data_IF_532475767202
#
_entry.id   IF_532475767202
#
_cell.length_a   1.000
_cell.length_b   1.000
_cell.length_c   1.000
_cell.angle_alpha   90.00
_cell.angle_beta   90.00
_cell.angle_gamma   90.00
#
_symmetry.space_group_name_H-M   'P 1'
#
loop_
_entity.id
_entity.type
_entity.pdbx_description
1 polymer ?
#
# COMPACT_ATOMS: atom_id res chain seq x y z
N UNK A 1 49.92 -1.94 29.04
CA UNK A 1 48.35 -1.42 28.75
C UNK A 1 48.54 -0.67 27.79
N UNK A 2 48.90 -1.69 26.06
CA UNK A 2 48.93 -1.26 25.11
C UNK A 2 48.16 -1.95 23.89
N UNK A 3 48.13 -3.44 24.34
CA UNK A 3 47.63 -4.30 23.25
C UNK A 3 46.33 -4.17 23.17
N UNK A 4 45.26 -4.24 24.38
CA UNK A 4 43.56 -3.86 24.51
C UNK A 4 43.54 -2.57 23.41
N UNK A 5 44.40 -1.44 23.54
CA UNK A 5 43.90 -0.63 22.71
C UNK A 5 44.07 -0.84 21.27
N UNK A 6 45.13 -1.19 20.46
CA UNK A 6 45.40 -1.79 19.59
C UNK A 6 44.44 -2.53 18.82
N UNK A 7 43.75 -3.59 19.56
CA UNK A 7 42.82 -4.74 19.10
C UNK A 7 41.58 -4.04 19.31
N UNK A 8 40.97 -2.78 20.02
CA UNK A 8 39.80 -2.31 19.69
C UNK A 8 39.51 -1.31 18.44
N UNK A 9 40.62 -0.62 17.99
CA UNK A 9 40.95 0.16 16.87
C UNK A 9 41.17 -0.31 16.02
N UNK A 10 41.48 -2.02 15.46
CA UNK A 10 41.68 -2.81 14.54
C UNK A 10 40.33 -3.09 14.65
N UNK A 11 39.61 -3.47 15.57
CA UNK A 11 38.03 -4.28 15.39
C UNK A 11 37.38 -3.20 14.74
N UNK A 12 37.44 -1.66 15.21
CA UNK A 12 36.68 -0.53 14.70
C UNK A 12 36.74 -0.11 13.29
N UNK A 13 38.22 -0.68 13.08
CA UNK A 13 38.66 -0.27 11.85
C UNK A 13 38.28 -1.14 10.76
N UNK A 14 37.66 -2.51 11.11
CA UNK A 14 37.32 -3.74 10.25
C UNK A 14 36.23 -3.68 9.55
N UNK A 15 35.44 -3.38 11.12
CA UNK A 15 33.83 -2.88 10.59
C UNK A 15 33.97 -2.12 9.99
N UNK A 16 34.44 -0.74 9.88
CA UNK A 16 33.93 0.23 9.01
C UNK A 16 34.57 -0.36 7.41
N UNK A 17 35.75 -0.65 7.43
CA UNK A 17 35.62 -1.56 6.16
C UNK A 17 35.00 -2.34 5.77
N UNK A 18 34.32 -3.41 6.56
CA UNK A 18 33.27 -4.15 6.19
C UNK A 18 31.73 -3.59 5.78
N UNK A 19 31.22 -2.55 6.53
CA UNK A 19 30.48 -1.62 6.31
C UNK A 19 30.64 -0.86 4.62
N UNK A 20 31.76 -0.24 4.62
CA UNK A 20 31.51 0.44 3.18
C UNK A 20 31.58 -0.80 1.93
N UNK A 21 32.43 -1.95 2.30
CA UNK A 21 32.60 -2.90 1.91
C UNK A 21 30.81 -3.32 0.89
N UNK A 22 29.98 -3.63 2.10
CA UNK A 22 28.51 -3.68 1.53
C UNK A 22 27.87 -2.79 1.22
N UNK A 23 27.80 -1.58 1.26
CA UNK A 23 27.72 -0.19 0.70
C UNK A 23 27.94 -0.49 -0.64
N UNK A 24 29.24 -0.36 -0.85
CA UNK A 24 29.52 -0.41 -2.38
C UNK A 24 29.44 -1.87 -2.97
N UNK A 25 29.12 -2.63 -2.82
CA UNK A 25 28.87 -4.15 -3.23
C UNK A 25 27.09 -3.72 -3.60
N UNK A 26 26.26 -3.07 -2.63
CA UNK A 26 24.92 -2.43 -2.67
C UNK A 26 25.01 -1.37 -3.86
N UNK A 27 25.68 -0.29 -3.71
CA UNK A 27 25.71 0.49 -5.03
C UNK A 27 25.65 -0.05 -6.41
N UNK A 28 26.79 -1.07 -6.63
CA UNK A 28 27.08 -1.22 -7.89
C UNK A 28 25.68 -2.36 -8.34
N UNK A 29 25.11 -3.21 -7.15
CA UNK A 29 23.86 -3.84 -7.76
C UNK A 29 22.72 -2.78 -7.83
N UNK A 30 22.01 -2.43 -7.36
CA UNK A 30 21.69 -0.97 -7.59
C UNK A 30 21.65 -0.45 -8.92
N UNK A 31 22.92 0.12 -9.60
CA UNK A 31 23.67 0.61 -10.79
C UNK A 31 23.03 -0.48 -11.75
N UNK A 32 23.60 -1.80 -11.66
CA UNK A 32 23.95 -2.53 -12.56
C UNK A 32 21.85 -3.15 -13.33
N UNK A 33 20.72 -2.39 -11.80
CA UNK A 33 19.69 -2.93 -12.44
C UNK A 33 19.16 -1.74 -13.13
N UNK A 34 19.25 -0.58 -13.32
CA UNK A 34 19.04 0.78 -13.83
C UNK A 34 19.86 1.57 -13.48
N UNK A 35 20.16 2.71 -13.91
CA UNK A 35 20.64 4.25 -13.73
C UNK A 35 20.06 5.70 -14.13
N UNK A 36 20.18 6.72 -14.25
CA UNK A 36 19.64 7.74 -14.74
C UNK A 36 20.92 8.32 -14.52
N UNK A 37 21.68 9.08 -15.63
CA UNK A 37 22.63 9.83 -15.88
C UNK A 37 22.41 11.39 -15.56
N UNK A 38 22.98 11.96 -14.30
CA UNK A 38 22.78 13.55 -14.48
C UNK A 38 24.13 14.60 -14.44
N UNK A 39 23.85 15.18 -15.05
CA UNK A 39 25.09 16.42 -14.89
C UNK A 39 25.02 16.81 -13.61
N UNK A 40 26.09 17.38 -12.96
CA UNK A 40 26.05 18.19 -12.08
C UNK A 40 26.50 19.23 -11.90
N UNK A 41 26.20 20.05 -11.23
CA UNK A 41 26.47 21.83 -11.00
C UNK A 41 27.49 22.21 -11.70
N UNK A 42 28.93 21.48 -11.26
CA UNK A 42 30.11 21.29 -11.42
C UNK A 42 30.58 20.53 -12.68
N UNK A 43 29.77 20.32 -13.70
CA UNK A 43 29.81 19.32 -15.22
C UNK A 43 30.47 17.91 -14.92
N UNK A 44 31.06 17.49 -13.58
CA UNK A 44 30.46 15.91 -13.66
C UNK A 44 29.08 15.10 -14.09
N UNK A 45 29.98 14.15 -14.87
CA UNK A 45 28.41 12.74 -14.99
C UNK A 45 28.83 11.89 -14.08
N UNK A 46 27.12 11.82 -13.65
CA UNK A 46 27.15 10.83 -12.13
C UNK A 46 26.13 10.29 -12.63
N UNK A 47 26.06 9.07 -12.19
CA UNK A 47 25.29 7.91 -12.49
C UNK A 47 24.42 7.92 -11.05
N UNK A 48 23.33 7.42 -11.12
CA UNK A 48 22.54 7.68 -9.49
C UNK A 48 21.32 6.28 -10.62
N UNK A 49 21.46 5.32 -9.24
CA UNK A 49 20.70 4.22 -9.55
C UNK A 49 18.99 4.56 -9.40
N UNK A 50 18.49 3.95 -10.38
CA UNK A 50 16.49 4.81 -10.69
C UNK A 50 16.08 4.24 -9.01
N UNK A 51 15.76 5.27 -8.27
CA UNK A 51 14.58 4.74 -7.60
C UNK A 51 13.48 3.83 -8.08
N UNK A 52 13.63 2.78 -8.15
CA UNK A 52 12.53 1.89 -8.85
C UNK A 52 11.09 2.20 -7.14
N UNK A 53 10.42 3.49 -7.64
CA UNK A 53 9.40 2.78 -6.23
C UNK A 53 9.27 1.95 -6.42
N UNK A 54 9.46 1.01 -5.06
CA UNK A 54 9.36 0.03 -4.30
C UNK A 54 7.70 -0.05 -4.91
N UNK A 55 6.96 -0.58 -5.61
CA UNK A 55 5.24 -1.27 -5.40
C UNK A 55 5.34 -2.27 -4.83
N UNK A 56 5.75 -1.80 -3.32
CA UNK A 56 5.55 -2.42 -2.06
C UNK A 56 4.40 -2.34 -1.55
N UNK A 57 3.11 -3.29 -2.30
CA UNK A 57 2.01 -3.97 -1.65
C UNK A 57 1.27 -2.74 -1.85
N UNK A 58 -0.31 -2.67 -2.54
CA UNK A 58 -1.35 -1.75 -1.94
C UNK A 58 -1.24 -1.66 -0.42
N UNK A 59 -0.63 -0.27 -0.20
CA UNK A 59 -0.48 0.64 0.85
C UNK A 59 -1.50 0.24 1.61
N UNK A 60 -1.45 -0.39 2.94
CA UNK A 60 -2.45 -0.60 4.09
C UNK A 60 -3.70 0.49 4.01
N UNK A 61 -2.97 2.35 3.93
CA UNK A 61 -3.96 3.11 3.70
C UNK A 61 -4.69 2.97 2.84
N UNK A 62 -4.71 2.51 1.36
CA UNK A 62 -5.44 2.46 0.38
C UNK A 62 -6.44 1.24 0.40
N UNK A 63 -5.71 0.57 0.86
CA UNK A 63 -6.89 -0.87 1.08
C UNK A 63 -7.99 -0.49 2.34
N UNK A 64 -7.59 0.19 3.24
CA UNK A 64 -8.22 1.01 4.33
C UNK A 64 -9.08 1.59 3.66
N UNK A 65 -8.80 2.87 2.79
CA UNK A 65 -9.19 4.00 2.03
C UNK A 65 -10.54 3.21 0.97
N UNK A 66 -10.06 2.09 0.43
CA UNK A 66 -11.29 1.44 -0.50
C UNK A 66 -12.50 1.01 0.00
N UNK A 67 -11.87 0.05 1.24
CA UNK A 67 -12.74 -0.45 2.36
C UNK A 67 -13.96 0.42 2.74
N UNK A 68 -13.34 1.63 3.21
CA UNK A 68 -13.89 2.64 3.86
C UNK A 68 -15.17 3.43 2.50
N UNK A 69 -14.46 3.16 1.50
CA UNK A 69 -15.28 3.33 0.69
C UNK A 69 -16.37 2.94 -0.10
N UNK A 70 -16.35 1.34 0.00
CA UNK A 70 -17.36 0.69 -0.20
C UNK A 70 -18.96 -0.02 0.52
N UNK A 71 -18.10 0.45 2.03
CA UNK A 71 -19.25 0.75 2.95
C UNK A 71 -19.87 1.51 2.78
N UNK A 72 -19.42 3.02 2.56
CA UNK A 72 -20.10 4.37 1.91
C UNK A 72 -21.25 4.46 1.00
N UNK A 73 -20.42 3.15 -0.25
CA UNK A 73 -21.46 3.58 -1.75
C UNK A 73 -22.86 1.89 -0.87
N UNK A 74 -22.33 1.43 -0.18
CA UNK A 74 -23.22 0.37 0.04
C UNK A 74 -24.46 1.06 1.13
N UNK A 75 -24.43 1.62 2.02
CA UNK A 75 -24.52 2.49 2.58
C UNK A 75 -25.52 3.72 1.58
N UNK A 76 -25.27 4.25 0.62
CA UNK A 76 -25.61 5.20 -0.46
C UNK A 76 -26.92 4.64 -0.90
N UNK A 77 -26.92 3.02 -1.20
CA UNK A 77 -27.76 2.41 -2.06
C UNK A 77 -28.72 1.95 -1.33
N UNK A 78 -28.27 1.65 -0.01
CA UNK A 78 -29.87 1.20 0.62
C UNK A 78 -30.15 2.59 1.50
N UNK A 79 -29.53 3.31 1.28
CA UNK A 79 -30.47 4.89 1.81
C UNK A 79 -30.97 5.31 0.17
N UNK A 80 -30.67 5.70 -1.01
CA UNK A 80 -31.30 6.33 -2.39
C UNK A 80 -32.53 4.84 -2.47
N UNK A 81 -32.68 3.54 -2.64
CA UNK A 81 -33.28 2.68 -3.18
C UNK A 81 -34.31 2.10 -1.96
N UNK A 82 -33.48 2.08 -0.92
CA UNK A 82 -34.64 1.32 0.71
C UNK A 82 -34.52 0.06 0.70
N UNK A 83 -34.88 -0.37 1.71
CA UNK A 83 -34.91 -1.29 2.36
C UNK A 83 -34.94 -2.75 1.21
N UNK A 84 -36.63 -2.71 1.06
CA UNK A 84 -36.89 -3.47 0.28
C UNK A 84 -36.42 -3.86 -0.89
N UNK A 85 -36.22 -2.77 -1.50
CA UNK A 85 -35.71 -2.65 -2.95
C UNK A 85 -34.23 -3.46 -3.32
N UNK A 86 -33.40 -2.68 -2.04
CA UNK A 86 -32.07 -3.64 -2.21
C UNK A 86 -31.69 -4.87 -2.25
N UNK A 87 -33.16 -5.30 -0.78
CA UNK A 87 -33.13 -6.74 -0.76
C UNK A 87 -33.22 -7.70 -2.13
N UNK A 88 -34.35 -7.20 -2.69
CA UNK A 88 -34.54 -7.63 -3.73
C UNK A 88 -33.38 -7.77 -4.93
N UNK A 89 -32.31 -7.04 -5.29
CA UNK A 89 -31.66 -6.81 -6.03
C UNK A 89 -30.10 -7.62 -5.58
N UNK A 90 -30.14 -7.62 -4.28
CA UNK A 90 -29.52 -9.11 -3.51
C UNK A 90 -29.94 -10.64 -4.26
N UNK A 91 -31.28 -10.44 -3.79
CA UNK A 91 -31.76 -11.98 -3.90
C UNK A 91 -31.40 -12.20 -5.00
N UNK A 92 -31.52 -10.70 -6.76
CA UNK A 92 -31.59 -11.39 -7.58
C UNK A 92 -29.98 -11.63 -8.15
N UNK A 93 -29.07 -11.24 -8.18
CA UNK A 93 -27.37 -11.40 -7.39
C UNK A 93 -27.04 -12.81 -6.83
N UNK A 94 -28.19 -13.31 -5.51
CA UNK A 94 -27.82 -14.53 -5.75
C UNK A 94 -28.05 -15.67 -6.46
N UNK A 95 -29.12 -15.31 -6.90
CA UNK A 95 -29.67 -16.42 -7.52
C UNK A 95 -28.43 -16.57 -9.65
N UNK A 96 -27.50 -15.54 -9.07
CA UNK A 96 -27.02 -15.85 -10.54
C UNK A 96 -25.76 -16.44 -10.67
N UNK A 97 -25.00 -16.16 -11.12
CA UNK A 97 -23.54 -16.94 -11.86
C UNK A 97 -22.79 -16.76 -9.96
N UNK A 98 -21.55 -17.93 -10.25
CA UNK A 98 -20.70 -17.69 -9.21
C UNK A 98 -19.83 -16.53 -8.84
N UNK A 99 -19.80 -15.75 -9.88
CA UNK A 99 -18.92 -14.72 -9.02
C UNK A 99 -20.53 -13.42 -8.88
N UNK A 100 -21.59 -13.38 -9.32
CA UNK A 100 -22.96 -12.15 -9.13
C UNK A 100 -23.18 -12.83 -7.29
N UNK A 101 -23.30 -14.17 -7.01
CA UNK A 101 -23.36 -14.78 -5.73
C UNK A 101 -21.84 -14.48 -5.28
N UNK A 102 -20.75 -14.08 -5.10
CA UNK A 102 -20.14 -13.50 -4.38
C UNK A 102 -20.36 -12.22 -3.89
N UNK A 103 -20.86 -11.44 -5.18
CA UNK A 103 -21.26 -10.15 -4.90
C UNK A 103 -22.19 -10.19 -3.82
N UNK A 104 -23.50 -10.85 -4.07
CA UNK A 104 -24.32 -10.49 -3.41
C UNK A 104 -24.13 -11.51 -1.77
N UNK A 105 -23.39 -12.01 -1.58
CA UNK A 105 -22.42 -12.12 -0.15
C UNK A 105 -21.78 -10.80 0.42
N UNK A 106 -21.18 -10.27 -0.66
CA UNK A 106 -20.78 -8.94 -0.05
C UNK A 106 -21.69 -8.14 0.28
N UNK A 107 -22.44 -7.69 -0.09
CA UNK A 107 -23.90 -6.94 -0.54
C UNK A 107 -24.58 -7.45 0.85
N UNK A 108 -24.64 -8.50 1.36
CA UNK A 108 -25.58 -8.95 2.62
C UNK A 108 -25.51 -8.15 3.30
N UNK A 109 -27.12 -7.75 4.31
CA UNK A 109 -26.69 -6.95 5.68
C UNK A 109 -25.93 -6.93 6.45
N UNK A 110 -24.99 -5.69 6.97
CA UNK A 110 -24.38 -5.16 7.63
C UNK A 110 -24.63 -4.17 8.54
N UNK A 111 -24.55 -4.39 10.09
CA UNK A 111 -24.70 -3.06 11.03
C UNK A 111 -23.79 -2.21 11.10
N UNK A 112 -22.75 -1.84 9.43
CA UNK A 112 -21.62 -0.85 9.66
C UNK A 112 -22.85 -0.20 8.54
N UNK A 113 -23.44 -0.79 7.42
CA UNK A 113 -24.48 -0.07 6.61
C UNK A 113 -25.30 0.71 7.01
N UNK A 114 -25.97 -0.14 7.76
CA UNK A 114 -27.20 0.97 8.62
C UNK A 114 -27.11 1.54 9.12
N UNK A 115 -25.94 2.17 10.30
CA UNK A 115 -25.49 3.06 10.58
C UNK A 115 -25.07 4.07 10.17
N UNK A 116 -24.34 4.02 8.69
CA UNK A 116 -24.01 5.47 7.89
C UNK A 116 -24.99 5.16 6.81
N UNK A 117 -26.75 4.28 6.60
CA UNK A 117 -27.81 5.31 5.87
C UNK A 117 -28.35 5.94 6.84
N UNK A 118 -28.26 5.74 7.85
CA UNK A 118 -28.98 7.06 9.07
C UNK A 118 -28.18 8.27 8.75
N UNK A 119 -26.93 8.22 8.59
CA UNK A 119 -26.17 9.68 8.57
C UNK A 119 -26.47 9.95 7.08
N UNK A 120 -26.07 9.23 6.45
CA UNK A 120 -26.62 9.84 4.83
C UNK A 120 -27.80 9.75 4.55
N UNK A 121 -28.72 9.78 4.93
CA UNK A 121 -30.48 9.85 4.40
C UNK A 121 -31.05 11.53 4.95
N UNK A 122 -30.46 12.54 5.65
CA UNK A 122 -30.61 13.90 5.36
C UNK A 122 -30.19 14.52 4.75
N UNK A 123 -29.12 14.11 3.87
CA UNK A 123 -29.09 14.27 2.54
C UNK A 123 -29.07 14.29 1.10
N UNK A 124 -29.86 13.07 1.24
CA UNK A 124 -30.64 12.57 -0.27
C UNK A 124 -32.07 12.80 -0.08
N UNK A 125 -32.41 13.87 1.04
CA UNK A 125 -33.86 14.44 0.65
C UNK A 125 -34.29 15.60 -0.25
#
# INVERSE_FOLDING_TARGET
MGAGFYEVAMDRALRNFDKRQREVTARHRRLAQGYVTKVNRNGTIEHKPIRRVRASGISIRLALLAGLCFFVFKAFLLAGLGAEEYALRIGHLANGTLIERAGAWLMGADPVTTALTTLILPYLS
#
